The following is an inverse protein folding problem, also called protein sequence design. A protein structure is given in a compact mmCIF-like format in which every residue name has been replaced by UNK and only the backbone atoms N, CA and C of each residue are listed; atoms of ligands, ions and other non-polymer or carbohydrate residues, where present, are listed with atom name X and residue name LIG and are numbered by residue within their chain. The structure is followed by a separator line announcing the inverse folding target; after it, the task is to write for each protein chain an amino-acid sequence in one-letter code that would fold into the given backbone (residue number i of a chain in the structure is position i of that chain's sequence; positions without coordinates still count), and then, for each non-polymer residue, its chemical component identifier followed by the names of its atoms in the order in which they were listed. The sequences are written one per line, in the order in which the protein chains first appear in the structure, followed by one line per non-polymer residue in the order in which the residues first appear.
data_IF_053411024345
#
_entry.id   IF_053411024345
#
_cell.length_a   1.000
_cell.length_b   1.000
_cell.length_c   1.000
_cell.angle_alpha   90.00
_cell.angle_beta   90.00
_cell.angle_gamma   90.00
#
_symmetry.space_group_name_H-M   'P 1'
#
loop_
_entity.id
_entity.type
_entity.pdbx_description
1 polymer ?
#
# COMPACT_ATOMS: atom_id res chain seq x y z
N UNK A 1 57.58 6.35 11.38
CA UNK A 1 56.93 7.78 11.85
C UNK A 1 56.02 7.93 12.53
N UNK A 2 55.45 7.85 13.93
CA UNK A 2 54.21 7.43 14.55
C UNK A 2 54.01 8.87 14.80
N UNK A 3 52.87 9.67 14.26
CA UNK A 3 52.14 10.78 14.68
C UNK A 3 51.50 10.28 15.60
N UNK A 4 51.57 10.80 17.22
CA UNK A 4 50.73 11.01 18.18
C UNK A 4 49.56 12.25 18.13
N UNK A 5 48.53 11.70 18.10
CA UNK A 5 46.94 12.34 17.87
C UNK A 5 47.03 12.36 19.12
N UNK A 6 47.33 13.72 19.80
CA UNK A 6 47.05 14.00 21.30
C UNK A 6 45.40 14.82 21.46
N UNK A 7 44.43 14.37 21.40
CA UNK A 7 43.27 14.86 21.23
C UNK A 7 42.50 14.31 22.08
N UNK A 8 41.67 14.68 23.10
CA UNK A 8 40.47 13.70 24.38
C UNK A 8 39.62 13.24 23.25
N UNK A 9 39.68 11.82 23.11
CA UNK A 9 39.07 10.62 23.07
C UNK A 9 37.50 10.57 22.45
N UNK A 10 36.83 10.76 23.98
CA UNK A 10 36.15 10.38 24.20
C UNK A 10 35.30 12.11 25.34
N UNK A 11 33.69 11.73 24.94
CA UNK A 11 32.59 13.05 25.59
C UNK A 11 33.15 13.59 26.83
N UNK A 12 33.87 12.00 27.86
CA UNK A 12 34.01 12.66 29.07
C UNK A 12 35.35 13.51 29.61
N UNK A 13 36.16 13.40 28.63
CA UNK A 13 37.50 13.95 29.10
C UNK A 13 37.26 15.32 27.87
N UNK A 14 36.73 15.02 27.00
CA UNK A 14 36.15 16.64 26.21
C UNK A 14 35.48 17.89 27.81
N UNK A 15 35.34 17.12 28.51
CA UNK A 15 33.98 17.87 29.56
C UNK A 15 35.20 17.99 30.53
N UNK A 16 35.95 17.20 30.85
CA UNK A 16 37.05 17.11 31.68
C UNK A 16 37.83 18.89 31.30
N UNK A 17 38.65 18.34 29.79
CA UNK A 17 39.08 19.66 29.52
C UNK A 17 38.88 20.98 29.71
N UNK A 18 37.43 20.92 29.70
CA UNK A 18 36.75 21.86 29.41
C UNK A 18 36.67 23.02 31.34
N UNK A 19 36.07 21.74 31.59
CA UNK A 19 37.00 22.49 33.46
C UNK A 19 37.84 23.17 33.49
N UNK A 20 39.07 22.44 33.31
CA UNK A 20 40.57 22.65 33.05
C UNK A 20 40.72 24.38 32.64
N UNK A 21 39.85 24.29 31.63
CA UNK A 21 40.03 25.53 30.78
C UNK A 21 39.11 26.74 31.33
N UNK A 22 38.48 26.49 32.49
CA UNK A 22 37.88 27.57 33.29
C UNK A 22 36.74 28.07 32.78
N UNK A 23 36.25 27.55 31.90
CA UNK A 23 34.99 28.12 30.39
C UNK A 23 33.69 28.12 30.77
N UNK A 24 33.52 28.11 32.39
CA UNK A 24 31.91 27.79 32.68
C UNK A 24 31.05 29.42 32.72
N UNK A 25 29.73 29.11 32.02
CA UNK A 25 28.87 30.59 31.54
C UNK A 25 28.42 30.73 32.55
N UNK A 26 28.27 30.64 34.38
CA UNK A 26 27.72 30.74 35.25
C UNK A 26 28.19 31.41 36.34
N UNK A 27 28.90 32.96 36.15
CA UNK A 27 29.63 33.67 37.29
C UNK A 27 29.31 35.27 36.32
N UNK A 28 28.56 35.21 36.56
CA UNK A 28 27.81 36.94 36.16
C UNK A 28 26.68 37.28 36.99
N UNK A 29 26.96 37.31 38.19
CA UNK A 29 26.04 37.64 39.07
C UNK A 29 25.83 39.21 38.84
N UNK A 30 23.99 39.20 38.98
CA UNK A 30 23.49 40.78 38.46
C UNK A 30 23.79 41.71 39.29
N UNK A 31 23.93 43.20 39.21
CA UNK A 31 23.32 43.98 38.88
C UNK A 31 23.16 45.16 38.36
N UNK A 32 21.77 45.36 38.83
CA UNK A 32 20.66 46.34 37.66
C UNK A 32 21.03 47.90 37.88
N UNK A 33 21.50 48.64 36.61
CA UNK A 33 21.43 49.64 36.27
C UNK A 33 21.16 49.69 35.13
N UNK A 34 20.31 50.93 34.52
CA UNK A 34 20.04 51.66 33.33
C UNK A 34 20.39 50.63 31.64
N UNK A 35 18.95 50.60 31.16
CA UNK A 35 18.46 50.86 29.89
C UNK A 35 19.33 51.74 28.92
N UNK A 36 20.30 51.52 28.31
CA UNK A 36 20.87 52.31 26.98
C UNK A 36 22.26 52.01 26.84
N UNK A 37 22.30 51.27 26.12
CA UNK A 37 23.34 51.06 24.86
C UNK A 37 22.66 50.46 23.73
N UNK A 38 22.20 51.35 22.86
CA UNK A 38 21.78 51.40 21.35
C UNK A 38 23.19 50.82 21.10
N UNK A 39 22.73 49.59 20.52
CA UNK A 39 23.92 48.52 19.64
C UNK A 39 23.24 49.09 18.27
N UNK A 40 23.98 49.60 17.41
CA UNK A 40 22.83 50.14 15.85
C UNK A 40 23.25 48.96 15.05
N UNK A 41 22.50 48.50 14.35
CA UNK A 41 22.26 47.12 13.61
C UNK A 41 23.72 47.04 12.51
N UNK A 42 24.56 48.06 12.41
CA UNK A 42 26.06 47.99 12.00
C UNK A 42 27.14 46.81 12.54
N UNK A 43 26.90 47.38 14.16
CA UNK A 43 27.73 46.49 15.12
C UNK A 43 27.50 44.63 15.35
N UNK A 44 26.62 44.33 14.78
CA UNK A 44 26.27 42.88 14.33
C UNK A 44 27.39 42.25 13.43
N UNK A 45 28.61 41.43 13.29
CA UNK A 45 29.01 41.35 12.29
C UNK A 45 28.62 39.80 11.25
N UNK A 46 27.77 40.67 10.28
CA UNK A 46 27.07 39.79 9.26
C UNK A 46 27.71 38.97 8.59
N UNK A 47 28.46 38.17 9.14
CA UNK A 47 29.32 36.85 8.44
C UNK A 47 28.36 35.98 8.49
N UNK A 48 28.11 35.39 6.73
CA UNK A 48 27.15 34.71 6.59
C UNK A 48 27.94 33.48 6.92
N UNK A 49 27.01 32.33 7.20
CA UNK A 49 27.81 31.00 7.74
C UNK A 49 28.03 30.14 6.25
N UNK A 50 29.07 30.02 6.15
CA UNK A 50 29.86 29.35 4.72
C UNK A 50 28.75 28.25 4.51
N UNK A 51 28.04 28.25 3.36
CA UNK A 51 27.18 27.65 2.79
C UNK A 51 27.40 27.00 1.90
N UNK A 52 28.54 26.57 1.19
CA UNK A 52 29.81 25.70 0.52
C UNK A 52 28.96 24.69 1.67
N UNK A 53 28.67 23.41 0.51
CA UNK A 53 28.25 22.05 0.87
C UNK A 53 29.29 21.30 1.59
N UNK A 54 29.12 20.12 1.48
CA UNK A 54 30.21 19.78 2.54
C UNK A 54 31.12 19.12 1.59
N UNK A 55 32.54 19.31 1.74
CA UNK A 55 33.59 20.05 0.68
C UNK A 55 34.17 18.14 0.96
N UNK A 56 33.08 17.08 1.76
CA UNK A 56 34.00 15.73 1.82
C UNK A 56 33.14 14.73 1.24
N UNK A 57 33.66 13.97 1.01
CA UNK A 57 33.12 12.43 0.28
C UNK A 57 31.27 12.17 0.83
N UNK A 58 30.35 12.34 -0.03
CA UNK A 58 28.92 11.99 0.69
C UNK A 58 28.95 10.60 1.19
N UNK A 59 28.06 10.40 2.11
CA UNK A 59 27.62 8.84 2.91
C UNK A 59 27.47 7.80 1.60
N UNK A 60 27.24 8.49 0.24
CA UNK A 60 26.47 7.67 -0.60
C UNK A 60 27.81 7.36 -1.37
N UNK A 61 29.11 8.39 -1.76
CA UNK A 61 30.26 7.99 -1.86
C UNK A 61 30.97 6.87 -1.07
N UNK A 62 30.93 7.26 0.16
CA UNK A 62 31.91 6.11 0.98
C UNK A 62 31.08 4.78 1.05
N UNK A 63 29.77 5.12 0.98
CA UNK A 63 29.15 3.64 0.94
C UNK A 63 29.74 2.65 -0.78
N UNK A 64 29.26 3.24 -1.46
CA UNK A 64 30.13 2.67 -2.78
C UNK A 64 31.43 2.41 -2.89
N UNK A 65 32.25 3.43 -2.40
CA UNK A 65 33.60 3.00 -2.30
C UNK A 65 33.44 1.70 -1.33
N UNK A 66 33.23 1.94 -0.51
CA UNK A 66 33.12 -0.10 0.75
C UNK A 66 32.26 -0.98 0.01
N UNK A 67 31.37 -1.01 -0.40
CA UNK A 67 30.94 -1.62 -1.56
C UNK A 67 31.72 -2.30 -2.39
N UNK A 68 32.42 -1.34 -3.55
CA UNK A 68 33.20 -1.61 -4.14
C UNK A 68 35.14 -2.49 -3.67
N UNK A 69 35.21 -2.25 -2.29
CA UNK A 69 36.47 -3.04 -1.95
C UNK A 69 35.40 -4.13 -1.27
N UNK A 70 34.54 -4.54 -0.72
CA UNK A 70 33.76 -5.46 -0.50
C UNK A 70 33.49 -6.10 -2.05
N UNK A 71 33.20 -6.01 -2.77
CA UNK A 71 33.35 -6.71 -4.27
C UNK A 71 34.32 -7.07 -4.27
N UNK A 72 35.75 -6.86 -4.34
CA UNK A 72 37.10 -6.97 -4.55
C UNK A 72 37.80 -7.51 -3.88
N UNK A 73 37.26 -8.32 -2.34
CA UNK A 73 38.24 -8.55 -1.46
C UNK A 73 37.14 -10.36 -1.24
N UNK A 74 35.84 -10.47 -2.11
CA UNK A 74 35.56 -11.20 -1.84
C UNK A 74 34.51 -11.30 -0.41
N UNK A 75 33.14 -11.96 -0.58
CA UNK A 75 32.43 -11.43 0.96
C UNK A 75 32.88 -12.49 1.48
N UNK A 76 33.69 -11.44 3.00
CA UNK A 76 34.08 -12.66 4.17
C UNK A 76 32.94 -13.00 4.66
N UNK A 77 31.45 -12.69 4.24
CA UNK A 77 30.51 -13.37 5.17
C UNK A 77 29.65 -13.55 3.74
N UNK A 78 29.12 -14.88 4.72
CA UNK A 78 27.82 -15.19 3.58
C UNK A 78 27.36 -14.49 3.40
N UNK A 79 26.48 -13.89 2.19
CA UNK A 79 25.19 -12.84 2.36
C UNK A 79 24.37 -13.46 2.75
N UNK A 80 24.00 -12.27 4.58
CA UNK A 80 22.95 -12.35 4.69
C UNK A 80 21.68 -12.23 3.70
N UNK A 81 20.62 -13.08 3.61
CA UNK A 81 19.75 -12.91 2.16
C UNK A 81 19.50 -11.50 2.16
N UNK A 82 19.90 -11.11 1.15
CA UNK A 82 19.67 -9.23 0.88
C UNK A 82 18.29 -9.46 0.36
N UNK A 83 17.58 -9.60 1.71
CA UNK A 83 16.04 -9.09 1.63
C UNK A 83 15.90 -7.70 1.83
N UNK A 84 16.50 -6.95 0.98
CA UNK A 84 14.88 -5.56 0.57
C UNK A 84 14.06 -6.55 0.31
N UNK A 85 13.54 -7.33 1.25
CA UNK A 85 12.15 -7.87 1.00
C UNK A 85 11.51 -6.34 1.10
N UNK A 86 11.13 -5.96 -0.02
CA UNK A 86 10.05 -5.44 -0.33
C UNK A 86 8.73 -6.23 -0.25
N UNK A 87 8.38 -6.61 0.96
CA UNK A 87 7.52 -7.75 1.64
C UNK A 87 6.06 -7.84 0.96
N UNK A 88 6.57 -8.61 -0.46
CA UNK A 88 5.34 -8.89 -1.32
C UNK A 88 5.06 -9.85 -0.91
N UNK A 89 3.71 -9.60 -0.16
CA UNK A 89 2.74 -11.26 0.91
C UNK A 89 2.76 -11.82 -0.40
N UNK A 90 3.53 -13.25 -0.18
CA UNK A 90 3.61 -13.82 -0.97
C UNK A 90 2.17 -14.10 -1.84
N UNK A 91 1.97 -15.29 -3.04
CA UNK A 91 0.93 -15.03 -4.24
C UNK A 91 -0.54 -15.49 -2.96
N UNK A 92 -0.35 -16.39 -1.66
CA UNK A 92 -1.71 -16.96 -1.29
C UNK A 92 -2.15 -15.93 -0.13
N UNK A 93 -1.00 -15.09 -0.36
CA UNK A 93 -1.67 -13.89 1.07
C UNK A 93 -1.92 -12.36 0.36
N UNK A 94 -1.33 -12.34 -1.00
CA UNK A 94 -1.59 -11.01 -2.00
C UNK A 94 -3.18 -11.64 -2.38
N UNK A 95 -3.78 -13.21 -2.78
CA UNK A 95 -5.29 -13.37 -3.24
C UNK A 95 -5.88 -13.53 -1.58
N UNK A 96 -5.36 -14.05 -0.67
CA UNK A 96 -6.81 -13.14 0.45
C UNK A 96 -6.77 -11.83 1.11
N UNK A 97 -5.67 -11.38 0.82
CA UNK A 97 -6.11 -9.52 0.97
C UNK A 97 -6.83 -9.22 -0.01
N UNK A 98 -7.09 -9.80 -1.41
CA UNK A 98 -8.23 -9.43 -2.79
C UNK A 98 -9.46 -9.96 -2.53
N UNK A 99 -9.45 -11.82 -1.70
CA UNK A 99 -10.54 -12.09 -1.46
C UNK A 99 -11.36 -11.22 -0.04
N UNK A 100 -10.71 -10.79 1.04
CA UNK A 100 -11.46 -10.45 1.65
C UNK A 100 -11.79 -8.92 1.38
N UNK A 101 -11.19 -8.39 0.34
CA UNK A 101 -11.74 -6.77 0.31
C UNK A 101 -13.22 -7.37 -1.01
N UNK A 102 -13.21 -8.34 -1.67
CA UNK A 102 -13.83 -8.64 -2.64
C UNK A 102 -15.37 -9.91 -1.39
N UNK A 103 -14.84 -10.00 -0.53
CA UNK A 103 -15.78 -10.42 0.55
C UNK A 103 -16.48 -9.56 1.26
N UNK A 104 -15.91 -8.37 1.55
CA UNK A 104 -16.61 -7.03 2.28
C UNK A 104 -17.80 -6.69 1.27
N UNK A 105 -17.22 -6.81 -0.20
CA UNK A 105 -18.18 -6.18 -1.22
C UNK A 105 -19.64 -7.19 -1.16
N UNK A 106 -19.05 -8.36 -1.11
CA UNK A 106 -20.32 -9.31 -1.17
C UNK A 106 -21.36 -8.96 0.23
N UNK A 107 -20.83 -9.02 1.11
CA UNK A 107 -21.50 -8.56 2.61
C UNK A 107 -22.29 -7.48 2.35
N UNK A 108 -21.34 -6.37 1.75
CA UNK A 108 -22.56 -5.35 1.15
C UNK A 108 -23.66 -5.03 0.35
N UNK A 109 -23.61 -5.84 -1.02
CA UNK A 109 -24.13 -6.34 -1.81
C UNK A 109 -25.27 -6.96 -1.25
N UNK A 110 -25.00 -8.51 0.08
CA UNK A 110 -25.95 -9.13 0.48
C UNK A 110 -27.39 -7.77 1.77
N UNK A 111 -26.35 -6.98 2.44
CA UNK A 111 -27.56 -6.48 2.91
C UNK A 111 -28.03 -5.34 2.18
N UNK A 112 -27.43 -4.80 1.50
CA UNK A 112 -28.62 -3.50 0.16
C UNK A 112 -29.48 -4.39 -0.45
N UNK A 113 -29.39 -5.63 -1.23
CA UNK A 113 -30.43 -6.40 -1.94
C UNK A 113 -31.14 -6.71 -0.36
N UNK A 114 -31.77 -6.99 0.36
CA UNK A 114 -32.27 -7.25 1.63
C UNK A 114 -33.35 -5.58 1.80
N UNK A 115 -32.31 -4.28 2.31
CA UNK A 115 -32.37 -3.21 1.98
C UNK A 115 -33.76 -2.89 1.17
N UNK A 116 -33.27 -2.99 -0.24
CA UNK A 116 -33.94 -2.89 -1.03
C UNK A 116 -35.12 -3.42 -1.21
N UNK A 117 -35.88 -4.19 -0.73
CA UNK A 117 -36.61 -5.11 -0.59
C UNK A 117 -37.43 -5.33 0.51
N UNK A 118 -37.23 -4.30 1.54
CA UNK A 118 -37.43 -4.26 3.19
C UNK A 118 -37.54 -5.72 3.33
N UNK A 119 -36.62 -6.31 3.51
CA UNK A 119 -37.13 -7.60 4.09
C UNK A 119 -36.47 -7.49 5.54
N UNK A 120 -36.50 -8.46 6.61
CA UNK A 120 -35.52 -8.33 7.90
C UNK A 120 -34.66 -9.38 7.49
N UNK A 121 -33.34 -8.78 8.26
CA UNK A 121 -32.06 -9.39 7.95
C UNK A 121 -31.92 -10.72 8.97
N UNK A 122 -31.75 -11.82 8.12
CA UNK A 122 -31.39 -13.01 8.96
C UNK A 122 -30.07 -13.24 9.18
N UNK A 123 -29.40 -11.65 10.02
CA UNK A 123 -27.70 -11.88 10.27
C UNK A 123 -26.86 -13.43 10.24
N UNK A 124 -27.52 -13.76 10.77
CA UNK A 124 -26.95 -15.56 10.70
C UNK A 124 -26.81 -15.84 9.79
N UNK A 125 -27.93 -16.35 9.04
CA UNK A 125 -27.84 -16.45 7.40
C UNK A 125 -26.84 -15.61 6.34
N UNK A 126 -26.95 -14.68 6.51
CA UNK A 126 -25.53 -12.99 6.11
C UNK A 126 -24.25 -13.78 6.49
N UNK A 127 -24.28 -14.08 7.75
CA UNK A 127 -22.79 -14.23 8.28
C UNK A 127 -22.15 -15.78 7.64
N UNK A 128 -22.95 -16.83 7.68
CA UNK A 128 -22.68 -18.12 7.46
C UNK A 128 -22.78 -17.98 5.53
N UNK A 129 -22.98 -17.60 4.65
CA UNK A 129 -22.95 -16.84 3.33
C UNK A 129 -21.62 -16.08 3.27
N UNK A 130 -21.52 -15.18 3.70
CA UNK A 130 -20.08 -14.44 3.58
C UNK A 130 -19.31 -15.68 3.81
N UNK A 131 -19.13 -16.22 5.45
CA UNK A 131 -17.89 -16.76 5.16
C UNK A 131 -17.93 -18.29 4.58
N UNK A 132 -18.66 -18.40 3.68
CA UNK A 132 -18.57 -19.45 2.76
C UNK A 132 -17.59 -18.81 1.37
N UNK A 133 -17.91 -17.50 1.21
CA UNK A 133 -17.97 -17.07 0.21
C UNK A 133 -16.38 -16.31 0.00
N UNK A 134 -15.30 -16.15 1.49
CA UNK A 134 -14.46 -15.96 1.18
C UNK A 134 -13.64 -17.38 0.72
N UNK A 135 -13.60 -18.22 1.54
CA UNK A 135 -12.36 -19.06 0.54
C UNK A 135 -12.77 -19.94 -0.28
N UNK A 136 -13.97 -19.74 -1.28
CA UNK A 136 -14.48 -20.01 -3.18
C UNK A 136 -13.63 -18.99 -3.71
N UNK A 137 -13.61 -17.29 -2.97
CA UNK A 137 -12.85 -16.00 -3.48
C UNK A 137 -11.14 -16.54 -3.32
N UNK A 138 -10.98 -16.86 -2.20
CA UNK A 138 -9.36 -16.89 -2.00
C UNK A 138 -9.13 -17.90 -2.80
N UNK A 139 -9.56 -18.85 -3.19
CA UNK A 139 -9.12 -20.21 -4.16
C UNK A 139 -9.52 -19.39 -5.88
N UNK A 140 -10.40 -18.93 -6.63
CA UNK A 140 -10.68 -18.96 -6.98
C UNK A 140 -9.20 -17.86 -7.30
N UNK A 141 -9.07 -16.47 -6.91
CA UNK A 141 -8.40 -15.33 -7.15
C UNK A 141 -7.05 -16.45 -7.14
N UNK A 142 -6.20 -16.70 -6.00
CA UNK A 142 -4.94 -17.83 -5.82
C UNK A 142 -4.67 -18.54 -7.45
N UNK A 143 -5.49 -18.77 -8.14
CA UNK A 143 -5.66 -19.96 -9.33
C UNK A 143 -5.46 -18.78 -10.38
N UNK A 144 -6.08 -17.79 -10.16
CA UNK A 144 -5.77 -16.82 -11.49
C UNK A 144 -4.60 -16.23 -11.21
N UNK A 145 -4.50 -16.04 -10.05
CA UNK A 145 -2.74 -14.99 -10.06
C UNK A 145 -1.93 -15.96 -9.82
N UNK A 146 -1.99 -17.04 -10.13
CA UNK A 146 -0.68 -18.62 -10.47
C UNK A 146 -0.16 -17.67 -11.54
N UNK A 147 1.66 -17.94 -11.36
CA UNK A 147 2.23 -17.59 -12.46
C UNK A 147 2.19 -18.38 -13.70
N UNK A 148 1.50 -19.55 -13.78
CA UNK A 148 0.52 -20.33 -15.06
C UNK A 148 -0.17 -19.49 -15.55
N UNK A 149 -1.17 -19.26 -15.09
CA UNK A 149 -2.36 -18.60 -15.93
C UNK A 149 -1.96 -16.73 -16.17
N UNK A 150 -0.89 -16.18 -15.64
CA UNK A 150 -0.67 -15.04 -15.70
C UNK A 150 0.54 -15.29 -17.24
N UNK A 151 1.00 -16.45 -17.57
CA UNK A 151 1.77 -16.87 -18.91
C UNK A 151 0.64 -16.35 -20.33
N UNK A 152 -0.65 -17.24 -19.62
CA UNK A 152 -1.73 -17.07 -20.93
C UNK A 152 -2.90 -15.78 -20.58
N UNK A 153 -2.43 -14.72 -20.64
CA UNK A 153 -2.75 -13.76 -20.64
C UNK A 153 -4.10 -13.17 -21.65
N UNK A 154 -4.03 -13.64 -22.72
CA UNK A 154 -5.40 -14.13 -23.60
C UNK A 154 -6.35 -14.98 -23.62
N UNK A 155 -6.62 -15.92 -22.80
CA UNK A 155 -6.87 -17.22 -22.18
C UNK A 155 -7.47 -16.40 -20.84
N UNK A 156 -7.20 -16.03 -20.45
CA UNK A 156 -6.99 -15.44 -19.08
C UNK A 156 -7.98 -13.82 -18.91
N UNK A 157 -7.99 -13.57 -20.04
CA UNK A 157 -8.82 -12.13 -20.29
C UNK A 157 -10.28 -12.91 -21.12
N UNK A 158 -10.54 -13.87 -21.77
CA UNK A 158 -10.98 -14.35 -22.67
C UNK A 158 -12.36 -14.76 -21.57
N UNK A 159 -11.47 -15.59 -20.48
CA UNK A 159 -12.77 -16.34 -19.11
C UNK A 159 -12.89 -14.77 -18.04
N UNK A 160 -12.17 -13.96 -18.07
CA UNK A 160 -12.81 -12.77 -17.38
C UNK A 160 -14.27 -12.00 -18.29
N UNK A 161 -13.73 -12.04 -19.38
CA UNK A 161 -14.91 -11.46 -20.55
C UNK A 161 -16.50 -12.56 -20.51
N UNK A 162 -15.72 -14.27 -20.24
CA UNK A 162 -16.93 -14.65 -20.16
C UNK A 162 -17.79 -15.00 -19.24
N UNK A 163 -17.22 -14.79 -18.29
CA UNK A 163 -17.64 -14.49 -16.50
C UNK A 163 -18.54 -12.98 -16.13
N UNK A 164 -17.55 -12.31 -17.01
CA UNK A 164 -18.33 -10.64 -17.31
C UNK A 164 -19.60 -10.45 -17.42
N UNK A 165 -19.97 -11.30 -19.04
CA UNK A 165 -21.02 -10.90 -19.70
C UNK A 165 -22.11 -12.22 -18.88
N UNK A 166 -21.57 -13.50 -18.42
CA UNK A 166 -22.34 -14.05 -17.79
C UNK A 166 -23.12 -13.86 -16.72
N UNK A 167 -22.28 -13.14 -16.01
CA UNK A 167 -22.34 -12.83 -14.42
C UNK A 167 -23.74 -11.44 -14.79
N UNK A 168 -23.39 -10.02 -15.69
CA UNK A 168 -23.96 -9.11 -15.59
C UNK A 168 -25.23 -9.54 -16.46
N UNK A 169 -25.52 -10.36 -17.15
CA UNK A 169 -26.40 -10.64 -18.04
C UNK A 169 -27.60 -12.08 -17.12
N UNK A 170 -26.94 -12.52 -16.57
CA UNK A 170 -27.09 -13.38 -15.55
C UNK A 170 -28.18 -12.14 -13.83
N UNK A 171 -27.42 -11.11 -13.46
CA UNK A 171 -28.27 -10.29 -12.76
C UNK A 171 -28.99 -9.73 -13.07
N UNK A 172 -29.15 -9.01 -14.74
CA UNK A 172 -30.34 -8.32 -15.19
C UNK A 172 -31.39 -9.60 -15.30
N UNK A 173 -31.34 -11.02 -16.04
CA UNK A 173 -32.22 -11.69 -15.92
C UNK A 173 -32.94 -11.95 -14.53
N UNK A 174 -31.76 -12.18 -13.78
CA UNK A 174 -32.58 -12.58 -11.99
C UNK A 174 -33.57 -11.70 -11.63
N UNK A 175 -33.09 -10.77 -11.82
CA UNK A 175 -33.68 -8.92 -11.34
C UNK A 175 -35.16 -8.78 -12.04
N UNK A 176 -34.80 -9.41 -13.35
CA UNK A 176 -36.64 -9.09 -14.12
C UNK A 176 -37.43 -10.07 -14.00
N UNK A 177 -37.08 -11.39 -13.91
CA UNK A 177 -37.42 -12.51 -13.73
C UNK A 177 -38.29 -13.64 -12.60
N UNK A 178 -37.13 -13.21 -11.71
CA UNK A 178 -37.36 -14.10 -10.13
C UNK A 178 -37.94 -12.83 -9.12
N UNK A 179 -38.79 -13.72 -8.10
CA UNK A 179 -39.36 -13.03 -7.13
C UNK A 179 -38.13 -12.47 -6.02
N UNK A 180 -38.50 -12.00 -5.27
CA UNK A 180 -37.55 -10.79 -4.51
C UNK A 180 -36.60 -11.93 -3.39
N UNK A 181 -37.40 -13.06 -3.72
CA UNK A 181 -35.95 -14.12 -2.64
C UNK A 181 -35.29 -14.64 -3.16
N UNK A 182 -35.38 -15.00 -4.16
CA UNK A 182 -34.23 -15.66 -5.53
C UNK A 182 -33.63 -14.37 -5.69
N UNK A 183 -33.52 -13.56 -5.88
CA UNK A 183 -32.69 -12.15 -5.86
C UNK A 183 -32.00 -12.10 -4.38
N UNK A 184 -32.74 -12.12 -3.71
CA UNK A 184 -31.78 -11.88 -2.38
C UNK A 184 -30.50 -12.85 -1.81
N UNK A 185 -30.71 -14.29 -2.94
CA UNK A 185 -29.87 -15.41 -2.67
C UNK A 185 -28.78 -15.29 -4.15
N UNK A 186 -28.98 -14.97 -4.77
CA UNK A 186 -28.40 -15.39 -6.15
C UNK A 186 -27.26 -13.95 -6.32
N UNK A 187 -27.89 -12.66 -6.14
CA UNK A 187 -27.49 -11.45 -6.79
C UNK A 187 -26.20 -11.20 -6.25
N UNK A 188 -26.21 -11.25 -4.81
CA UNK A 188 -24.72 -11.00 -3.97
C UNK A 188 -23.98 -11.75 -4.28
N UNK A 189 -23.67 -13.15 -4.70
CA UNK A 189 -22.47 -13.79 -4.79
C UNK A 189 -21.89 -13.84 -6.46
N UNK A 190 -23.29 -13.68 -7.63
CA UNK A 190 -22.97 -13.57 -8.28
C UNK A 190 -22.66 -11.84 -8.88
N UNK A 191 -23.30 -10.64 -8.06
CA UNK A 191 -22.47 -9.64 -8.15
C UNK A 191 -21.34 -9.64 -7.95
N UNK A 192 -20.54 -9.64 -7.21
CA UNK A 192 -19.05 -10.01 -6.48
C UNK A 192 -18.61 -10.84 -7.50
N UNK A 193 -18.93 -11.69 -7.92
CA UNK A 193 -18.09 -12.60 -9.15
C UNK A 193 -18.18 -12.00 -10.68
N UNK A 194 -19.09 -11.22 -10.70
CA UNK A 194 -19.07 -10.22 -11.86
C UNK A 194 -18.23 -8.92 -11.49
N UNK A 195 -18.36 -8.05 -10.57
CA UNK A 195 -17.43 -6.78 -10.15
C UNK A 195 -16.00 -7.20 -10.35
N UNK A 196 -15.14 -8.51 -9.61
CA UNK A 196 -14.25 -9.18 -9.61
C UNK A 196 -13.69 -8.97 -10.93
N UNK A 197 -14.50 -10.17 -11.53
CA UNK A 197 -14.35 -10.09 -13.47
C UNK A 197 -14.02 -9.03 -14.37
N UNK A 198 -14.76 -7.71 -13.48
CA UNK A 198 -13.87 -6.75 -14.34
C UNK A 198 -13.22 -5.83 -14.27
N UNK A 199 -12.91 -5.58 -12.57
CA UNK A 199 -11.81 -5.49 -12.39
C UNK A 199 -10.32 -6.02 -13.04
N UNK A 200 -10.18 -7.08 -12.58
CA UNK A 200 -9.25 -7.94 -13.33
C UNK A 200 -8.93 -8.01 -14.87
N UNK A 201 -10.11 -7.43 -15.79
CA UNK A 201 -10.11 -7.75 -16.73
C UNK A 201 -9.05 -5.68 -17.68
N UNK A 202 -8.61 -6.39 -18.68
CA UNK A 202 -8.03 -5.00 -19.50
C UNK A 202 -9.10 -4.34 -19.83
N UNK A 203 -9.61 -2.15 -19.98
CA UNK A 203 -9.68 -1.69 -19.95
C UNK A 203 -10.77 -1.86 -21.46
N UNK A 204 -10.95 -2.28 -22.70
CA UNK A 204 -11.26 -2.48 -24.06
C UNK A 204 -12.49 -4.04 -23.66
N UNK A 205 -11.53 -5.00 -23.06
CA UNK A 205 -12.94 -6.19 -22.95
C UNK A 205 -13.67 -5.61 -21.85
N UNK A 206 -13.67 -5.32 -20.71
CA UNK A 206 -14.18 -4.69 -20.11
C UNK A 206 -15.01 -3.25 -20.80
N UNK A 207 -15.31 -2.73 -21.58
CA UNK A 207 -15.67 -2.13 -21.95
C UNK A 207 -17.03 -2.58 -22.91
N UNK A 208 -16.29 -4.00 -23.97
CA UNK A 208 -17.47 -4.99 -24.80
C UNK A 208 -18.29 -5.62 -23.77
N UNK A 209 -17.78 -6.02 -22.29
CA UNK A 209 -18.94 -6.96 -21.22
C UNK A 209 -19.79 -5.93 -21.40
N UNK A 210 -19.82 -4.47 -21.07
CA UNK A 210 -20.51 -4.12 -20.23
C UNK A 210 -21.77 -3.53 -21.72
N UNK A 211 -21.06 -3.22 -23.07
CA UNK A 211 -21.82 -3.59 -24.43
C UNK A 211 -22.77 -4.80 -24.37
N UNK A 212 -22.03 -5.59 -24.44
CA UNK A 212 -22.36 -6.49 -24.55
C UNK A 212 -24.22 -7.22 -23.31
N UNK A 213 -23.95 -6.54 -22.07
CA UNK A 213 -24.73 -6.70 -20.94
C UNK A 213 -26.00 -5.91 -21.63
N UNK A 214 -25.22 -4.74 -22.22
CA UNK A 214 -26.83 -3.72 -22.27
C UNK A 214 -27.45 -3.72 -23.40
N UNK A 215 -26.79 -4.51 -24.92
CA UNK A 215 -27.10 -5.39 -25.77
C UNK A 215 -28.48 -6.40 -25.45
N UNK A 216 -28.02 -7.54 -24.15
CA UNK A 216 -28.56 -8.46 -23.75
C UNK A 216 -30.14 -7.62 -23.00
N UNK A 217 -29.80 -6.67 -22.25
CA UNK A 217 -31.05 -6.03 -21.74
C UNK A 217 -32.05 -5.53 -22.79
N UNK A 218 -31.39 -4.53 -23.44
CA UNK A 218 -32.20 -4.31 -24.44
C UNK A 218 -32.65 -5.49 -25.42
N UNK A 219 -32.60 -6.38 -25.99
CA UNK A 219 -32.89 -7.53 -26.53
C UNK A 219 -34.06 -7.96 -26.24
N UNK A 220 -34.06 -8.19 -24.56
CA UNK A 220 -34.89 -9.29 -24.04
C UNK A 220 -36.23 -8.04 -23.85
N UNK A 221 -35.87 -6.41 -24.00
CA UNK A 221 -36.89 -5.63 -23.72
C UNK A 221 -37.13 -5.75 -21.79
N UNK A 222 -35.95 -5.81 -20.91
CA UNK A 222 -36.09 -5.75 -19.74
C UNK A 222 -36.09 -4.44 -19.24
N UNK A 223 -36.64 -4.40 -18.01
CA UNK A 223 -36.29 -3.03 -17.72
C UNK A 223 -35.19 -2.71 -17.25
N UNK A 224 -34.45 -1.40 -17.64
CA UNK A 224 -33.33 -0.36 -16.78
C UNK A 224 -34.58 0.12 -15.62
N UNK A 225 -34.22 -0.39 -14.39
CA UNK A 225 -34.60 -0.17 -13.26
C UNK A 225 -34.58 1.12 -12.66
#
# INVERSE_FOLDING_TARGET
MADTNTGPRNRRERRAAAREAGDHPSSASGTTTALTTQRTPSDIPLAQPDRSGPKGKTLYDLAEERMAELQKQGQPFAKAPAGSDDEDFGPKAEALLWAFSLTMVHLTLDVLVHNQYREEIAWAEVWKRTAVVLPSMWLIIYLFHTKTALKFTLFRQLVYLGIACAGGCYCVYVGNTFGYFAVMKQTPPVGTLWIWSVVEMQKWYALTSIIVVGLYTLWNGYGFF
#
